data_IF_355588398987
#
_entry.id   IF_355588398987
#
_cell.length_a   1.000
_cell.length_b   1.000
_cell.length_c   1.000
_cell.angle_alpha   90.00
_cell.angle_beta   90.00
_cell.angle_gamma   90.00
#
_symmetry.space_group_name_H-M   'P 1'
#
loop_
_entity.id
_entity.type
_entity.pdbx_description
1 polymer ?
#
# COMPACT_ATOMS: atom_id res chain seq x y z
N UNK A 1 1.37 9.68 -19.67
CA UNK A 1 2.17 9.91 -18.46
C UNK A 1 1.23 9.42 -17.26
N UNK A 2 1.21 8.12 -17.01
CA UNK A 2 0.17 7.38 -16.55
C UNK A 2 0.96 6.59 -14.84
N UNK A 3 0.05 7.59 -14.04
CA UNK A 3 0.60 7.09 -12.49
C UNK A 3 -0.32 6.69 -11.80
N UNK A 4 -0.05 5.99 -10.69
CA UNK A 4 -1.00 5.17 -9.66
C UNK A 4 -1.14 5.66 -8.29
N UNK A 5 -2.60 5.45 -8.49
CA UNK A 5 -2.84 6.40 -6.74
C UNK A 5 -2.35 5.87 -5.76
N UNK A 6 -1.88 6.90 -5.04
CA UNK A 6 -0.62 6.40 -3.99
C UNK A 6 -0.85 7.30 -2.52
N UNK A 7 -0.35 6.80 -1.39
CA UNK A 7 -0.23 7.61 -0.06
C UNK A 7 0.96 7.44 -0.29
N UNK A 8 1.62 9.07 0.32
CA UNK A 8 2.85 9.10 0.84
C UNK A 8 2.06 9.43 2.20
N UNK A 9 3.13 8.41 3.04
CA UNK A 9 2.68 8.53 4.60
C UNK A 9 4.33 8.58 5.50
N UNK A 10 3.74 9.98 6.45
CA UNK A 10 5.27 10.19 7.24
C UNK A 10 4.37 9.25 8.49
N UNK A 11 5.46 8.65 9.16
CA UNK A 11 5.37 8.08 10.30
C UNK A 11 6.38 7.76 10.84
N UNK A 12 6.49 7.66 12.71
CA UNK A 12 7.34 7.62 13.72
C UNK A 12 7.30 5.97 13.68
N UNK A 13 8.77 5.38 13.63
CA UNK A 13 9.07 3.93 13.89
C UNK A 13 9.27 3.64 15.16
N UNK A 14 9.29 4.61 16.06
CA UNK A 14 8.89 3.96 17.58
C UNK A 14 7.52 3.71 18.09
N UNK A 15 6.68 4.57 17.16
CA UNK A 15 5.49 4.28 17.35
C UNK A 15 4.57 3.20 16.36
N UNK A 16 4.67 3.09 15.20
CA UNK A 16 4.27 2.01 14.69
C UNK A 16 5.72 1.49 13.44
N UNK A 17 5.73 0.39 13.11
CA UNK A 17 6.46 -0.16 12.13
C UNK A 17 6.47 0.07 11.10
N UNK A 18 7.01 -0.03 9.66
CA UNK A 18 6.95 -0.42 8.20
C UNK A 18 6.27 -1.35 8.25
N UNK A 19 6.01 -2.62 8.31
CA UNK A 19 5.59 -4.29 8.73
C UNK A 19 4.27 -3.76 9.04
N UNK A 20 3.85 -3.20 9.80
CA UNK A 20 2.51 -2.84 10.71
C UNK A 20 1.62 -2.26 9.50
N UNK A 21 2.51 -1.11 9.02
CA UNK A 21 1.70 -0.43 7.75
C UNK A 21 1.39 -1.21 6.98
N UNK A 22 2.07 -1.92 6.31
CA UNK A 22 1.97 -3.16 5.18
C UNK A 22 0.74 -3.72 5.66
N UNK A 23 0.63 -4.42 6.79
CA UNK A 23 -0.28 -5.61 7.07
C UNK A 23 -1.46 -4.60 7.03
N UNK A 24 -2.14 -3.38 7.80
CA UNK A 24 -3.10 -2.56 7.57
C UNK A 24 -3.60 -2.44 6.44
N UNK A 25 -2.37 -2.02 5.46
CA UNK A 25 -3.16 -1.98 4.23
C UNK A 25 -3.30 -2.98 3.66
N UNK A 26 -3.26 -4.43 3.83
CA UNK A 26 -3.48 -5.43 3.51
C UNK A 26 -4.91 -6.13 4.14
N UNK A 27 -5.24 -5.40 4.99
CA UNK A 27 -6.66 -5.49 5.97
C UNK A 27 -7.32 -4.76 5.18
N UNK A 28 -6.93 -3.64 4.40
CA UNK A 28 -8.31 -2.71 3.83
C UNK A 28 -7.81 -2.89 2.24
N UNK A 29 -7.19 -3.61 1.62
CA UNK A 29 -6.35 -3.47 0.16
C UNK A 29 -6.85 -5.39 0.23
N UNK A 30 -7.60 -5.96 -1.82
CA UNK A 30 -7.55 -7.18 -1.61
C UNK A 30 -6.80 -7.41 -3.00
N UNK A 31 -5.07 -7.17 -3.23
CA UNK A 31 -4.21 -7.25 -3.74
C UNK A 31 -4.36 -8.76 -4.85
N UNK A 32 -5.49 -9.31 -4.68
CA UNK A 32 -6.02 -10.51 -5.15
C UNK A 32 -6.49 -10.87 -6.92
N UNK A 33 -6.41 -9.49 -7.23
CA UNK A 33 -7.17 -9.50 -8.85
C UNK A 33 -5.62 -8.33 -9.53
N UNK A 34 -5.77 -8.48 -10.58
CA UNK A 34 -4.71 -7.42 -11.90
C UNK A 34 -5.87 -6.17 -12.05
N UNK A 35 -5.51 -5.21 -11.85
CA UNK A 35 -6.32 -4.04 -12.06
C UNK A 35 -5.44 -3.35 -13.05
N UNK A 36 -6.12 -2.26 -13.01
CA UNK A 36 -5.57 -0.84 -14.24
C UNK A 36 -4.34 -0.24 -13.76
N UNK A 37 -3.31 0.01 -14.42
CA UNK A 37 -2.37 0.91 -13.89
C UNK A 37 -2.50 1.82 -12.95
N UNK A 38 -3.86 2.74 -13.08
CA UNK A 38 -3.63 3.72 -11.59
C UNK A 38 -4.52 3.23 -10.45
N UNK A 39 -5.03 1.98 -10.34
CA UNK A 39 -5.79 1.82 -8.87
C UNK A 39 -4.73 -0.11 -9.20
N UNK A 40 -3.95 -0.04 -9.78
CA UNK A 40 -2.31 -1.50 -8.98
C UNK A 40 -2.30 -1.36 -7.61
N UNK A 41 -2.15 -2.63 -7.15
CA UNK A 41 -1.51 -2.57 -6.19
C UNK A 41 -0.14 -2.52 -5.95
N UNK A 42 0.87 -1.64 -5.22
CA UNK A 42 2.25 -1.58 -5.66
C UNK A 42 2.42 -0.79 -4.14
N UNK A 43 3.47 -1.26 -3.12
CA UNK A 43 4.16 -0.97 -2.30
C UNK A 43 5.48 -0.04 -2.56
N UNK A 44 6.08 1.06 -2.66
CA UNK A 44 7.36 1.78 -3.33
C UNK A 44 7.86 2.10 -1.20
N UNK A 45 9.19 1.41 -1.55
CA UNK A 45 10.00 1.47 -0.50
C UNK A 45 10.62 2.97 -0.92
N UNK A 46 11.41 3.46 0.31
CA UNK A 46 12.83 4.74 0.41
C UNK A 46 13.92 4.00 0.74
N UNK A 47 14.57 3.15 0.55
CA UNK A 47 15.60 2.09 1.63
C UNK A 47 15.65 0.67 0.98
N UNK A 48 16.89 -0.08 1.17
CA UNK A 48 16.48 -1.49 0.97
C UNK A 48 16.38 -2.15 2.09
N UNK A 49 16.07 -1.62 3.45
CA UNK A 49 15.52 -2.17 4.55
C UNK A 49 13.79 -2.33 4.38
N UNK A 50 13.11 -1.41 4.08
CA UNK A 50 12.12 -1.18 3.84
C UNK A 50 11.69 -2.44 2.41
N UNK A 51 12.60 -2.34 1.28
CA UNK A 51 12.19 -3.71 0.45
C UNK A 51 12.50 -4.81 0.77
N UNK A 52 13.13 -5.26 1.77
CA UNK A 52 13.31 -6.32 2.73
C UNK A 52 11.90 -6.61 3.34
N UNK A 53 11.80 -5.95 4.30
CA UNK A 53 10.66 -5.82 4.88
C UNK A 53 9.23 -5.96 4.06
N UNK A 54 9.19 -5.69 2.92
CA UNK A 54 7.93 -5.36 2.00
C UNK A 54 7.81 -6.83 1.55
N UNK A 55 9.31 -7.68 1.23
CA UNK A 55 9.26 -8.81 0.66
C UNK A 55 9.04 -9.77 1.56
N UNK A 56 9.54 -9.40 2.71
CA UNK A 56 8.62 -10.43 3.85
C UNK A 56 7.09 -10.09 4.17
N UNK A 57 6.84 -9.12 4.29
CA UNK A 57 5.17 -8.80 4.89
C UNK A 57 4.54 -9.89 3.66
N UNK A 58 4.93 -9.75 2.63
CA UNK A 58 4.33 -10.02 0.88
C UNK A 58 4.10 -11.39 1.10
N UNK A 59 5.28 -12.06 1.62
CA UNK A 59 5.62 -13.68 1.74
C UNK A 59 4.63 -14.22 2.93
N UNK A 60 4.58 -13.58 3.90
CA UNK A 60 4.01 -14.04 5.33
C UNK A 60 2.35 -13.91 5.35
N UNK A 61 1.81 -12.50 4.09
CA UNK A 61 0.48 -12.31 3.85
C UNK A 61 -0.02 -13.84 2.96
N UNK A 62 0.87 -13.81 1.58
CA UNK A 62 0.47 -15.14 0.77
C UNK A 62 0.19 -16.23 1.54
N UNK A 63 1.27 -16.59 2.75
CA UNK A 63 0.96 -17.53 3.73
C UNK A 63 -0.10 -17.89 4.17
N UNK A 64 -0.84 -16.55 5.06
CA UNK A 64 -1.71 -16.65 5.81
C UNK A 64 -2.77 -17.10 4.70
N UNK A 65 -2.88 -16.47 3.75
CA UNK A 65 -4.11 -16.83 2.79
C UNK A 65 -4.50 -18.58 2.23
N UNK A 66 -3.50 -19.27 3.54
CA UNK A 66 -3.59 -20.63 3.67
C UNK A 66 -5.26 -21.27 3.22
N UNK A 67 -4.44 -21.92 1.64
CA UNK A 67 -5.98 -22.62 1.75
C UNK A 67 -5.86 -22.47 -0.01
N UNK A 68 -5.93 -21.28 -0.45
CA UNK A 68 -5.69 -21.31 -1.79
C UNK A 68 -4.48 -20.80 -2.72
N UNK A 69 -3.96 -21.19 -4.11
CA UNK A 69 -2.62 -20.60 -4.71
C UNK A 69 -3.36 -19.47 -5.39
N UNK A 70 -3.78 -18.34 -4.35
CA UNK A 70 -4.28 -16.61 -4.38
C UNK A 70 -3.16 -16.61 -4.64
N UNK A 71 -2.61 -15.90 -5.58
CA UNK A 71 -1.52 -14.90 -6.89
C UNK A 71 -1.99 -13.45 -6.01
N UNK A 72 -0.79 -13.01 -5.59
CA UNK A 72 -1.14 -11.40 -5.22
C UNK A 72 -0.19 -10.87 -6.34
N UNK A 73 -0.98 -9.84 -6.62
CA UNK A 73 -0.56 -9.01 -7.64
C UNK A 73 -0.48 -7.19 -7.05
N UNK A 74 0.72 -7.86 -6.25
CA UNK A 74 1.79 -6.43 -5.93
C UNK A 74 2.87 -6.02 -6.03
N UNK A 75 3.37 -4.80 -6.85
CA UNK A 75 4.36 -4.90 -7.31
C UNK A 75 5.29 -4.10 -6.01
N UNK A 76 6.57 -4.42 -5.98
CA UNK A 76 7.04 -3.99 -5.15
C UNK A 76 8.62 -2.77 -5.89
N UNK A 77 8.29 -1.22 -5.36
CA UNK A 77 9.06 -0.20 -6.48
C UNK A 77 9.95 0.62 -5.46
N UNK A 78 10.88 1.12 -5.80
CA UNK A 78 11.50 2.09 -5.29
C UNK A 78 10.83 3.11 -5.32
N UNK A 79 10.19 3.81 -4.60
CA UNK A 79 10.13 5.03 -4.63
C UNK A 79 11.02 6.14 -5.35
N UNK A 80 10.41 7.20 -6.21
CA UNK A 80 11.36 8.27 -6.71
C UNK A 80 10.63 9.51 -6.53
N UNK A 81 9.61 10.04 -6.94
CA UNK A 81 8.43 11.09 -7.06
C UNK A 81 7.50 11.15 -6.86
N UNK A 82 7.00 11.66 -5.68
CA UNK A 82 5.43 12.11 -5.50
C UNK A 82 4.90 13.20 -6.25
N UNK A 83 4.05 12.83 -6.73
CA UNK A 83 3.05 13.85 -7.13
C UNK A 83 2.13 14.52 -6.60
N UNK A 84 1.34 15.47 -6.04
CA UNK A 84 0.66 15.57 -4.53
C UNK A 84 -0.63 15.51 -5.62
N UNK A 85 -1.61 15.15 -5.53
CA UNK A 85 -3.25 14.95 -6.12
C UNK A 85 -3.81 16.56 -5.96
N UNK A 86 -4.81 17.02 -6.52
CA UNK A 86 -5.40 17.95 -6.31
C UNK A 86 -6.03 17.73 -5.10
N UNK A 87 -6.46 19.50 -4.57
CA UNK A 87 -6.57 19.68 -3.44
C UNK A 87 -8.53 18.73 -2.36
N UNK A 88 -9.16 18.55 -3.66
CA UNK A 88 -10.27 18.27 -3.60
C UNK A 88 -10.56 16.62 -3.57
N UNK A 89 -9.11 16.09 -3.64
CA UNK A 89 -8.65 14.41 -3.36
C UNK A 89 -8.45 14.30 -2.22
N UNK A 90 -7.55 15.48 -1.57
CA UNK A 90 -7.06 15.43 -0.01
C UNK A 90 -8.08 15.21 1.01
N UNK A 91 -8.40 13.95 2.02
CA UNK A 91 -9.28 14.04 2.83
C UNK A 91 -10.60 14.05 2.31
N UNK A 92 -11.05 13.20 1.59
CA UNK A 92 -12.23 13.13 0.51
C UNK A 92 -13.34 12.41 1.42
N UNK A 93 -13.19 11.70 2.59
CA UNK A 93 -13.67 10.78 3.48
C UNK A 93 -14.18 11.77 4.14
N UNK A 94 -13.36 12.38 5.07
CA UNK A 94 -13.56 13.63 6.13
C UNK A 94 -14.25 14.60 5.79
N UNK A 95 -14.24 15.28 4.60
CA UNK A 95 -14.72 16.48 3.40
C UNK A 95 -16.48 15.92 3.74
N UNK A 96 -16.18 14.47 2.88
CA UNK A 96 -17.91 13.93 2.74
C UNK A 96 -18.66 13.64 4.12
N UNK A 97 -18.08 13.65 5.08
CA UNK A 97 -18.56 13.95 6.41
C UNK A 97 -19.27 11.95 6.93
N UNK A 98 -17.64 10.84 6.08
CA UNK A 98 -17.81 9.92 5.98
C UNK A 98 -17.45 9.73 7.00
N UNK A 99 -16.87 8.84 8.32
CA UNK A 99 -16.69 8.30 9.77
C UNK A 99 -16.19 7.09 9.01
N UNK A 100 -14.62 7.18 9.26
CA UNK A 100 -14.06 5.39 9.63
C UNK A 100 -14.86 4.78 10.56
N UNK A 101 -15.38 4.00 10.46
CA UNK A 101 -15.88 2.81 11.74
C UNK A 101 -15.30 1.38 11.37
#
# INVERSE_FOLDING_TARGET
>A
MDHTEAYLIEFDENVISYEDLIVEWARTHSPTRQTSRQYRSVLFYVDDAQKEIAQDALRGLSQKYVGSSVKLYVDIEKWTKFYQAEEYHQHYLKKKGMDYR
#
